data_IF_510718433269
#
_entry.id   IF_510718433269
#
_cell.length_a   1.000
_cell.length_b   1.000
_cell.length_c   1.000
_cell.angle_alpha   90.00
_cell.angle_beta   90.00
_cell.angle_gamma   90.00
#
_symmetry.space_group_name_H-M   'P 1'
#
loop_
_entity.id
_entity.type
_entity.pdbx_description
1 polymer ?
#
# COMPACT_ATOMS: atom_id res chain seq x y z
N UNK A 1 -22.79 30.25 14.66
CA UNK A 1 -23.71 29.68 13.22
C UNK A 1 -22.62 28.90 12.47
N UNK A 2 -22.73 27.66 12.09
CA UNK A 2 -22.05 26.79 11.32
C UNK A 2 -23.01 27.53 9.81
N UNK A 3 -22.52 28.02 8.80
CA UNK A 3 -22.94 27.84 7.68
C UNK A 3 -22.88 27.09 7.11
N UNK A 4 -24.00 26.46 6.50
CA UNK A 4 -24.50 24.97 6.18
C UNK A 4 -23.61 24.89 4.64
N UNK A 5 -21.90 24.09 4.65
CA UNK A 5 -20.76 24.12 3.59
C UNK A 5 -21.89 23.09 2.26
N UNK A 6 -23.04 23.24 1.60
CA UNK A 6 -23.52 22.69 1.07
C UNK A 6 -24.49 23.60 0.07
N UNK A 7 -24.78 24.94 0.56
CA UNK A 7 -26.24 25.54 -0.36
C UNK A 7 -25.59 26.06 -1.79
N UNK A 8 -24.12 25.84 -1.84
CA UNK A 8 -23.74 26.45 -3.00
C UNK A 8 -22.65 25.83 -4.36
N UNK A 9 -22.63 24.37 -3.92
CA UNK A 9 -21.93 23.37 -4.78
C UNK A 9 -23.07 23.12 -5.57
N UNK A 10 -22.78 23.14 -6.74
CA UNK A 10 -23.29 22.33 -7.99
C UNK A 10 -22.11 22.04 -8.46
N UNK A 11 -22.92 20.40 -8.73
CA UNK A 11 -21.84 19.55 -8.93
C UNK A 11 -22.04 19.81 -10.78
N UNK A 12 -21.04 20.01 -11.31
CA UNK A 12 -20.85 20.47 -12.55
C UNK A 12 -20.28 19.44 -13.40
N UNK A 13 -20.32 18.72 -13.76
CA UNK A 13 -20.13 17.18 -14.19
C UNK A 13 -19.31 17.34 -15.76
N UNK A 14 -19.00 18.46 -16.53
CA UNK A 14 -18.31 18.61 -17.30
C UNK A 14 -17.17 19.22 -16.58
N UNK A 15 -17.08 19.22 -15.35
CA UNK A 15 -15.72 19.76 -14.87
C UNK A 15 -15.24 18.84 -14.56
N UNK A 16 -14.18 18.54 -15.07
CA UNK A 16 -12.84 17.77 -14.64
C UNK A 16 -12.03 18.10 -13.67
N UNK A 17 -11.56 17.00 -12.72
CA UNK A 17 -10.69 17.39 -11.92
C UNK A 17 -9.61 18.73 -12.51
N UNK A 18 -9.64 19.39 -11.29
CA UNK A 18 -7.92 20.27 -11.36
C UNK A 18 -7.00 20.27 -10.52
N UNK A 19 -5.98 20.64 -11.32
CA UNK A 19 -4.75 20.21 -10.90
C UNK A 19 -4.04 21.81 -9.80
N UNK A 20 -3.41 21.58 -8.78
CA UNK A 20 -3.27 22.93 -8.24
C UNK A 20 -2.75 24.11 -8.74
N UNK A 21 -2.21 23.92 -10.24
CA UNK A 21 -2.34 25.01 -10.91
C UNK A 21 -3.24 25.64 -12.05
N UNK A 22 -4.56 24.92 -11.73
CA UNK A 22 -5.94 25.26 -12.39
C UNK A 22 -5.88 24.61 -13.55
N UNK A 23 -4.72 23.59 -13.99
CA UNK A 23 -4.60 23.05 -15.44
C UNK A 23 -5.89 21.81 -15.50
N UNK A 24 -6.81 21.52 -16.14
CA UNK A 24 -7.38 20.26 -16.04
C UNK A 24 -6.52 19.65 -16.25
N UNK A 25 -7.31 17.98 -14.97
CA UNK A 25 -6.28 16.96 -14.83
C UNK A 25 -6.96 15.36 -15.34
N UNK A 26 -6.68 15.41 -16.27
CA UNK A 26 -7.37 13.87 -16.74
C UNK A 26 -7.08 12.57 -16.55
N UNK A 27 -6.64 12.79 -14.82
CA UNK A 27 -6.11 11.33 -14.26
C UNK A 27 -6.99 11.70 -12.80
N UNK A 28 -7.93 11.88 -12.59
CA UNK A 28 -9.06 11.91 -11.34
C UNK A 28 -8.05 12.03 -10.24
N UNK A 29 -7.06 12.95 -10.36
CA UNK A 29 -6.20 12.74 -9.23
C UNK A 29 -7.26 13.07 -7.59
N UNK A 30 -7.45 12.38 -6.88
CA UNK A 30 -7.84 13.05 -5.62
C UNK A 30 -6.77 13.46 -4.64
N UNK A 31 -7.62 14.95 -4.73
CA UNK A 31 -6.37 15.31 -3.27
C UNK A 31 -6.01 14.16 -2.05
N UNK A 32 -4.66 13.92 -1.74
CA UNK A 32 -5.05 12.69 -1.02
C UNK A 32 -4.39 13.35 0.27
N UNK A 33 -4.74 13.38 1.52
CA UNK A 33 -4.67 14.29 2.81
C UNK A 33 -5.61 15.47 2.68
N UNK A 34 -5.24 16.42 4.13
CA UNK A 34 -6.10 17.05 4.92
C UNK A 34 -5.39 18.49 3.39
N UNK A 35 -6.76 19.01 3.24
CA UNK A 35 -6.88 20.49 2.43
C UNK A 35 -6.26 21.40 3.16
N UNK A 36 -5.84 23.33 2.52
CA UNK A 36 -5.08 23.67 3.36
C UNK A 36 -5.93 24.00 4.42
N UNK A 37 -7.87 24.44 4.09
CA UNK A 37 -8.54 24.30 4.80
C UNK A 37 -8.94 23.54 5.82
N UNK A 38 -8.54 22.41 5.73
CA UNK A 38 -8.97 21.45 7.28
C UNK A 38 -7.38 21.81 8.15
N UNK A 39 -6.29 22.30 7.47
CA UNK A 39 -5.33 22.99 8.13
C UNK A 39 -5.27 24.16 8.65
N UNK A 40 -6.18 24.97 8.04
CA UNK A 40 -6.94 26.57 8.80
C UNK A 40 -8.20 25.97 9.80
N UNK A 41 -8.70 25.28 9.67
CA UNK A 41 -9.47 24.88 11.00
C UNK A 41 -9.28 24.13 11.85
N UNK A 42 -8.02 23.24 11.59
CA UNK A 42 -7.53 22.22 13.07
C UNK A 42 -6.36 24.00 14.08
N UNK A 43 -5.55 24.73 13.05
CA UNK A 43 -5.24 26.00 13.85
C UNK A 43 -6.29 26.38 14.43
N UNK A 44 -7.57 27.07 14.13
CA UNK A 44 -8.65 28.00 14.56
C UNK A 44 -8.67 27.23 15.91
N UNK A 45 -9.14 25.92 15.56
CA UNK A 45 -9.73 24.98 16.70
C UNK A 45 -8.45 24.55 17.82
N UNK A 46 -7.35 25.17 17.48
CA UNK A 46 -6.25 24.35 18.69
C UNK A 46 -5.40 23.29 18.26
N UNK A 47 -5.78 22.79 17.53
CA UNK A 47 -4.81 21.74 17.38
C UNK A 47 -4.07 21.26 16.53
N UNK A 48 -3.10 20.94 17.46
CA UNK A 48 -1.59 20.57 16.74
C UNK A 48 -1.58 19.03 15.44
N UNK A 49 -1.05 19.16 14.27
CA UNK A 49 -0.97 18.49 13.24
C UNK A 49 0.18 17.14 13.91
N UNK A 50 -0.60 16.02 13.97
CA UNK A 50 0.61 15.00 14.03
C UNK A 50 1.88 15.17 13.47
N UNK A 51 3.00 14.46 14.05
CA UNK A 51 4.08 14.25 13.16
C UNK A 51 3.79 12.75 12.32
N UNK A 52 3.29 12.68 10.87
CA UNK A 52 3.44 11.92 10.47
C UNK A 52 4.50 11.02 9.62
N UNK A 53 5.51 11.70 9.66
CA UNK A 53 6.89 10.76 9.31
C UNK A 53 7.23 9.96 10.88
N UNK A 54 7.00 10.97 11.92
CA UNK A 54 7.43 9.72 13.37
C UNK A 54 6.53 8.48 13.33
N UNK A 55 5.11 8.79 13.09
CA UNK A 55 4.02 8.14 12.71
C UNK A 55 4.24 6.58 12.07
N UNK A 56 4.69 7.29 10.86
CA UNK A 56 5.57 6.25 9.39
C UNK A 56 6.44 5.31 10.00
N UNK A 57 7.32 6.00 10.54
CA UNK A 57 8.40 5.30 10.89
C UNK A 57 8.63 4.72 12.00
N UNK A 58 7.52 4.78 12.93
CA UNK A 58 7.57 3.63 14.22
C UNK A 58 6.51 2.61 13.87
N UNK A 59 5.77 2.95 12.90
CA UNK A 59 4.70 1.50 11.82
C UNK A 59 5.62 0.42 11.75
N UNK A 60 6.38 1.35 10.76
CA UNK A 60 7.50 0.38 9.52
C UNK A 60 8.60 -0.62 10.98
N UNK A 61 9.35 0.30 11.81
CA UNK A 61 10.24 -0.36 12.72
C UNK A 61 9.55 -1.49 13.30
N UNK A 62 8.11 -1.36 13.86
CA UNK A 62 7.67 -2.20 14.89
C UNK A 62 7.33 -3.54 13.40
N UNK A 63 6.93 -3.47 11.81
CA UNK A 63 7.16 -4.60 11.00
C UNK A 63 8.40 -4.96 10.86
N UNK A 64 9.22 -4.39 10.59
CA UNK A 64 11.10 -4.86 10.20
C UNK A 64 11.14 -5.91 11.74
N UNK A 65 10.83 -5.40 13.13
CA UNK A 65 11.18 -5.85 14.23
C UNK A 65 10.03 -7.12 13.94
N UNK A 66 9.05 -7.43 14.20
CA UNK A 66 7.97 -8.58 13.85
C UNK A 66 8.97 -9.29 12.64
N UNK A 67 9.15 -9.35 11.67
CA UNK A 67 9.75 -9.97 10.42
C UNK A 67 11.31 -10.25 10.84
N UNK A 68 12.21 -9.31 11.74
CA UNK A 68 13.45 -10.10 12.38
C UNK A 68 13.20 -11.16 13.42
N UNK A 69 12.53 -10.72 14.34
CA UNK A 69 12.11 -11.58 15.30
C UNK A 69 11.67 -13.28 15.00
N UNK A 70 10.81 -13.27 13.80
CA UNK A 70 10.45 -14.28 12.99
C UNK A 70 11.16 -15.21 12.39
N UNK A 71 12.65 -14.60 11.94
CA UNK A 71 13.26 -14.96 11.22
C UNK A 71 12.70 -15.28 9.84
N UNK A 72 12.08 -14.19 9.51
CA UNK A 72 11.54 -14.11 7.72
C UNK A 72 12.68 -13.28 7.11
N UNK A 73 13.14 -13.09 5.87
CA UNK A 73 13.12 -12.56 4.82
C UNK A 73 12.60 -11.13 4.64
N UNK A 74 11.21 -11.68 4.33
CA UNK A 74 9.96 -10.59 4.42
C UNK A 74 8.59 -10.38 4.57
N UNK A 75 7.78 -9.73 4.85
CA UNK A 75 6.60 -9.75 4.95
C UNK A 75 6.21 -8.94 3.48
N UNK A 76 5.10 -9.82 2.68
CA UNK A 76 4.24 -9.37 2.13
C UNK A 76 2.21 -9.24 2.16
N UNK A 77 2.10 -8.20 2.44
CA UNK A 77 0.84 -8.13 2.95
C UNK A 77 -0.34 -7.37 1.41
N UNK A 78 -1.52 -7.87 1.24
CA UNK A 78 -2.49 -7.70 0.28
C UNK A 78 -3.63 -7.28 0.75
N UNK A 79 -3.67 -7.38 2.22
CA UNK A 79 -5.05 -6.86 3.13
C UNK A 79 -4.61 -4.84 2.91
N UNK A 80 -5.68 -4.54 2.63
CA UNK A 80 -5.75 -2.99 2.73
C UNK A 80 -5.56 -2.44 3.63
N UNK A 81 -6.05 -2.96 5.00
CA UNK A 81 -5.80 -2.21 6.24
C UNK A 81 -4.10 -2.89 6.55
N UNK A 82 -3.55 -3.51 6.33
CA UNK A 82 -2.25 -3.80 6.03
C UNK A 82 -1.00 -3.08 5.58
N UNK A 83 -1.74 -2.62 4.26
CA UNK A 83 -0.89 -1.79 3.63
C UNK A 83 -1.11 -0.50 3.91
N UNK A 84 -2.56 0.36 4.11
CA UNK A 84 -2.57 1.06 4.81
C UNK A 84 -1.79 1.14 5.96
N UNK A 85 -1.38 0.53 7.30
CA UNK A 85 -0.83 0.71 8.23
C UNK A 85 0.58 0.50 8.03
N UNK A 86 1.44 0.37 6.79
CA UNK A 86 2.90 -0.05 6.99
C UNK A 86 2.93 1.05 5.90
N UNK A 87 2.33 1.41 4.49
CA UNK A 87 2.67 2.47 3.99
C UNK A 87 1.83 4.14 4.02
N UNK A 88 0.72 3.92 5.02
CA UNK A 88 -0.03 5.05 4.86
C UNK A 88 -0.78 5.57 3.93
N UNK A 89 -1.00 4.71 3.00
CA UNK A 89 -1.78 4.99 1.58
C UNK A 89 -2.61 4.26 1.62
N UNK A 90 -3.97 4.77 1.28
CA UNK A 90 -5.29 3.72 0.63
C UNK A 90 -5.68 4.05 -0.78
N UNK A 91 -6.10 2.78 -1.39
CA UNK A 91 -6.60 2.46 -2.89
C UNK A 91 -7.88 1.56 -3.13
N UNK A 92 -9.03 2.67 -3.44
CA UNK A 92 -10.32 1.65 -3.61
C UNK A 92 -10.47 0.21 -2.82
N UNK A 93 -10.24 0.61 -1.44
CA UNK A 93 -10.15 -0.34 -0.30
C UNK A 93 -11.29 -1.61 -0.62
N UNK A 94 -12.41 -1.50 -0.72
CA UNK A 94 -13.68 -2.02 -0.87
C UNK A 94 -13.33 -3.26 -1.73
N UNK A 95 -12.86 -2.39 -3.20
CA UNK A 95 -13.07 -2.87 -4.33
C UNK A 95 -11.51 -3.80 -4.63
N UNK A 96 -10.51 -3.75 -3.75
CA UNK A 96 -9.46 -4.15 -3.73
C UNK A 96 -9.43 -5.24 -2.28
N UNK A 97 -10.21 -5.16 -1.70
CA UNK A 97 -10.80 -6.48 -0.54
C UNK A 97 -10.93 -8.06 -1.61
N UNK A 98 -11.99 -7.60 -2.71
CA UNK A 98 -12.43 -8.32 -3.83
C UNK A 98 -11.56 -9.07 -4.57
N UNK A 99 -11.19 -7.89 -5.38
CA UNK A 99 -9.80 -8.05 -6.42
C UNK A 99 -8.63 -7.62 -5.61
N UNK A 100 -7.64 -8.47 -5.15
CA UNK A 100 -6.20 -7.72 -4.48
C UNK A 100 -5.35 -7.47 -5.88
N UNK A 101 -5.31 -6.20 -5.97
CA UNK A 101 -4.55 -5.60 -7.40
C UNK A 101 -2.92 -5.17 -6.54
N UNK A 102 -3.44 -4.33 -5.33
CA UNK A 102 -2.72 -3.73 -4.70
C UNK A 102 -1.63 -5.14 -3.54
N UNK A 103 -0.38 -4.97 -4.07
CA UNK A 103 0.64 -5.64 -2.89
C UNK A 103 1.22 -4.94 -2.18
N UNK A 104 2.02 -4.74 -1.05
CA UNK A 104 3.54 -4.46 -0.58
C UNK A 104 4.59 -5.21 0.25
N UNK A 105 5.57 -5.00 0.20
CA UNK A 105 6.29 -5.86 0.79
C UNK A 105 7.12 -5.05 1.60
N UNK A 106 7.74 -5.57 2.97
CA UNK A 106 8.62 -5.34 3.97
C UNK A 106 9.92 -6.05 3.92
N UNK A 107 11.28 -5.60 3.76
CA UNK A 107 11.89 -6.66 3.63
C UNK A 107 12.31 -6.81 4.70
N UNK A 108 13.53 -7.59 5.39
CA UNK A 108 14.23 -7.15 6.72
C UNK A 108 15.14 -6.42 7.13
N UNK A 109 15.27 -5.43 5.86
CA UNK A 109 16.56 -4.66 6.46
C UNK A 109 15.72 -3.24 6.06
N UNK A 110 14.29 -3.08 6.24
CA UNK A 110 13.27 -2.43 5.87
C UNK A 110 12.94 -2.08 4.53
N UNK A 111 13.65 -2.27 3.65
CA UNK A 111 13.57 -1.92 2.28
C UNK A 111 11.92 -2.06 1.85
N UNK A 112 11.45 -0.75 1.40
CA UNK A 112 10.01 -1.57 0.80
C UNK A 112 9.34 -1.14 0.18
N UNK A 113 8.48 -1.85 -0.61
CA UNK A 113 8.33 -1.88 -1.87
C UNK A 113 6.53 -1.97 -2.07
N UNK A 114 5.87 -1.15 -3.10
CA UNK A 114 4.51 -1.02 -3.29
C UNK A 114 4.28 -1.46 -5.04
N UNK A 115 2.97 -2.27 -4.80
CA UNK A 115 2.92 -2.67 -6.48
C UNK A 115 0.74 -1.85 -6.08
N UNK A 116 1.06 -1.70 -7.36
CA UNK A 116 -0.40 -0.22 -6.97
C UNK A 116 -0.49 -0.27 -9.35
N UNK A 117 -1.55 0.10 -9.23
CA UNK A 117 -1.96 0.48 -10.15
C UNK A 117 -0.94 1.16 -10.65
N UNK A 118 -0.80 1.35 -12.90
CA UNK A 118 0.40 2.29 -13.07
C UNK A 118 0.21 4.07 -13.08
N UNK A 119 -0.91 3.96 -13.10
CA UNK A 119 -1.27 5.26 -12.50
C UNK A 119 -1.90 6.27 -11.04
N UNK A 120 -1.02 5.01 -9.99
CA UNK A 120 -1.63 5.51 -8.82
C UNK A 120 -0.42 5.78 -8.06
N UNK A 121 0.88 5.78 -8.58
CA UNK A 121 2.15 6.37 -8.10
C UNK A 121 1.86 7.25 -7.03
N UNK A 122 0.76 8.30 -6.89
CA UNK A 122 0.90 9.72 -6.37
C UNK A 122 0.29 9.34 -5.20
N UNK A 123 -0.58 8.19 -4.69
CA UNK A 123 -0.78 7.04 -3.77
C UNK A 123 -0.23 7.10 -2.56
N UNK A 124 1.02 6.78 -2.78
CA UNK A 124 2.06 6.33 -1.92
C UNK A 124 3.59 7.32 -1.67
N UNK A 125 3.97 8.08 -3.16
CA UNK A 125 4.71 9.00 -2.91
C UNK A 125 5.14 9.82 -2.32
N UNK A 126 4.39 10.37 -1.13
CA UNK A 126 4.49 11.43 -0.54
C UNK A 126 5.08 10.33 0.92
N UNK A 127 5.50 9.05 0.85
CA UNK A 127 6.15 8.26 2.27
C UNK A 127 7.16 7.75 1.66
N UNK A 128 8.68 8.86 2.05
CA UNK A 128 9.63 8.08 1.47
C UNK A 128 10.27 6.68 2.09
N UNK A 129 9.49 6.02 2.84
CA UNK A 129 9.79 4.93 3.45
C UNK A 129 9.30 3.64 2.16
N UNK A 130 8.59 4.32 1.42
CA UNK A 130 8.07 3.29 -0.08
C UNK A 130 9.01 3.84 -0.91
N UNK A 131 10.06 2.58 -1.44
CA UNK A 131 11.52 3.00 -2.14
C UNK A 131 11.32 3.01 -3.67
N UNK A 132 10.22 2.08 -4.07
CA UNK A 132 9.85 1.84 -5.43
C UNK A 132 8.62 1.34 -5.20
N UNK A 133 7.93 2.16 -6.30
CA UNK A 133 6.54 1.76 -6.92
C UNK A 133 6.37 0.59 -8.07
N UNK A 134 5.68 0.01 -8.14
CA UNK A 134 5.46 -1.31 -9.12
C UNK A 134 4.48 -1.38 -10.06
N UNK A 135 3.97 -2.28 -10.49
CA UNK A 135 2.56 -2.74 -11.26
C UNK A 135 2.65 -4.24 -11.11
N UNK A 136 2.04 -4.65 -11.14
CA UNK A 136 1.53 -6.46 -11.94
C UNK A 136 1.29 -7.60 -10.65
N UNK A 137 0.93 -7.13 -9.40
CA UNK A 137 0.54 -7.90 -8.37
C UNK A 137 -1.21 -8.13 -8.77
N UNK A 138 -1.95 -7.98 -10.06
CA UNK A 138 -2.89 -8.45 -10.33
C UNK A 138 -3.10 -9.42 -11.22
N UNK A 139 -2.90 -10.56 -10.44
CA UNK A 139 -2.94 -12.00 -10.61
C UNK A 139 -4.49 -12.70 -10.11
N UNK A 140 -5.66 -11.85 -10.36
CA UNK A 140 -6.72 -12.58 -9.83
C UNK A 140 -7.44 -12.43 -11.33
N UNK A 141 -8.54 -13.29 -11.86
CA UNK A 141 -9.25 -13.93 -12.89
C UNK A 141 -9.86 -12.77 -13.55
N UNK A 142 -10.60 -12.05 -12.92
CA UNK A 142 -11.41 -10.70 -13.81
C UNK A 142 -10.57 -9.73 -14.41
N UNK A 143 -9.14 -9.95 -14.18
CA UNK A 143 -8.43 -8.38 -14.63
C UNK A 143 -7.52 -9.82 -15.82
N UNK A 144 -7.14 -10.61 -15.45
CA UNK A 144 -5.86 -11.17 -16.43
C UNK A 144 -6.66 -13.13 -16.74
N UNK A 145 -7.95 -13.14 -16.84
CA UNK A 145 -8.49 -14.37 -17.07
C UNK A 145 -7.21 -15.72 -17.22
N UNK A 146 -7.18 -16.39 -17.79
CA UNK A 146 -6.81 -17.78 -18.11
C UNK A 146 -5.12 -17.56 -17.69
N UNK A 147 -4.37 -15.94 -17.79
CA UNK A 147 -3.47 -15.27 -17.88
C UNK A 147 -2.48 -15.20 -16.57
N UNK A 148 -3.91 -15.22 -15.29
CA UNK A 148 -3.47 -14.78 -14.02
C UNK A 148 -2.58 -15.54 -13.34
N UNK A 149 -2.18 -17.12 -13.89
CA UNK A 149 -0.61 -17.96 -13.65
C UNK A 149 0.69 -16.87 -14.00
N UNK A 150 0.54 -16.52 -15.44
CA UNK A 150 1.74 -15.86 -15.35
C UNK A 150 2.18 -14.66 -14.93
N UNK A 151 1.26 -13.78 -14.41
CA UNK A 151 1.15 -12.46 -13.73
C UNK A 151 1.66 -13.09 -12.27
N UNK A 152 1.27 -13.84 -11.85
CA UNK A 152 1.90 -14.47 -10.47
C UNK A 152 3.49 -15.05 -10.43
N UNK A 153 3.39 -15.66 -11.18
CA UNK A 153 4.94 -15.87 -11.72
C UNK A 153 5.85 -14.79 -11.85
N UNK A 154 5.54 -13.53 -12.94
CA UNK A 154 6.08 -12.29 -12.96
C UNK A 154 6.00 -11.66 -11.55
N UNK A 155 5.38 -11.55 -10.59
CA UNK A 155 5.14 -11.09 -9.15
C UNK A 155 6.47 -11.76 -8.27
N UNK A 156 6.43 -13.05 -8.19
CA UNK A 156 6.75 -13.98 -7.34
C UNK A 156 8.54 -14.09 -7.50
N UNK A 157 8.82 -13.93 -9.17
CA UNK A 157 10.56 -13.33 -9.87
C UNK A 157 10.65 -11.87 -9.17
N UNK A 158 9.63 -10.95 -8.89
CA UNK A 158 10.01 -9.42 -7.82
C UNK A 158 10.09 -9.54 -7.26
N UNK A 159 9.44 -10.64 -6.41
CA UNK A 159 9.57 -10.64 -4.82
C UNK A 159 11.05 -11.12 -4.34
N UNK A 160 11.52 -12.82 -5.02
CA UNK A 160 12.46 -13.31 -5.02
C UNK A 160 13.87 -12.02 -5.32
N UNK A 161 13.56 -11.64 -6.19
CA UNK A 161 14.82 -10.47 -6.42
C UNK A 161 14.87 -9.47 -5.31
N UNK A 162 13.72 -9.14 -4.48
CA UNK A 162 13.76 -8.07 -3.85
C UNK A 162 14.59 -9.41 -2.35
N UNK A 163 13.72 -10.20 -2.01
CA UNK A 163 14.38 -10.53 -0.84
C UNK A 163 15.70 -11.65 -0.91
N UNK A 164 16.02 -11.85 -2.25
CA UNK A 164 17.90 -11.88 -2.35
C UNK A 164 18.87 -10.37 -2.31
N UNK A 165 17.97 -9.46 -2.13
CA UNK A 165 19.13 -7.93 -2.18
C UNK A 165 18.72 -7.45 -0.82
N UNK A 166 17.18 -7.61 -0.55
CA UNK A 166 16.93 -6.65 0.67
C UNK A 166 16.36 -7.61 2.46
N UNK A 167 16.21 -9.00 2.03
CA UNK A 167 16.20 -10.29 2.83
C UNK A 167 17.06 -10.99 3.31
N UNK A 168 18.60 -10.79 3.29
CA UNK A 168 19.25 -11.48 3.21
C UNK A 168 19.54 -12.78 2.69
N UNK A 169 18.54 -12.97 2.09
CA UNK A 169 18.33 -14.44 0.87
C UNK A 169 17.40 -15.01 1.72
N UNK A 170 17.05 -14.57 2.94
CA UNK A 170 16.54 -15.74 3.72
C UNK A 170 15.01 -16.13 2.99
N UNK A 171 14.88 -17.29 2.49
CA UNK A 171 13.51 -17.49 1.73
C UNK A 171 12.24 -17.99 2.63
N UNK A 172 12.41 -17.64 4.15
CA UNK A 172 10.94 -17.61 4.93
C UNK A 172 10.34 -16.63 4.66
N UNK A 173 9.17 -16.47 4.11
CA UNK A 173 8.26 -15.31 3.69
C UNK A 173 7.03 -15.44 4.34
N UNK A 174 6.65 -14.22 4.91
CA UNK A 174 5.60 -13.89 5.38
C UNK A 174 4.06 -13.70 4.58
N UNK A 175 3.23 -13.93 4.38
CA UNK A 175 2.08 -13.39 4.04
C UNK A 175 0.91 -13.44 4.82
N UNK A 176 0.55 -12.39 4.44
CA UNK A 176 -0.90 -12.08 5.09
C UNK A 176 -2.47 -12.23 4.66
N UNK A 177 -2.66 -12.51 3.23
CA UNK A 177 -3.43 -12.84 2.66
C UNK A 177 -3.14 -13.34 1.08
N UNK A 178 -3.35 -13.99 0.55
CA UNK A 178 -2.66 -14.33 -0.81
C UNK A 178 -3.78 -15.00 -1.87
N UNK A 179 -4.09 -14.75 -3.49
CA UNK A 179 -4.97 -16.24 -4.01
C UNK A 179 -3.85 -17.48 -4.27
N UNK A 180 -4.39 -18.54 -4.29
CA UNK A 180 -3.66 -19.83 -4.36
C UNK A 180 -2.55 -20.00 -5.65
N UNK A 181 -3.34 -18.83 -6.71
CA UNK A 181 -2.34 -19.05 -7.95
C UNK A 181 -1.09 -17.76 -7.31
N UNK A 182 -1.01 -17.34 -6.66
CA UNK A 182 0.44 -16.60 -5.93
C UNK A 182 1.02 -17.10 -5.56
N UNK A 183 0.10 -18.04 -4.25
CA UNK A 183 0.82 -18.61 -3.19
C UNK A 183 1.80 -19.58 -4.19
N UNK A 184 1.09 -20.55 -4.70
CA UNK A 184 1.86 -21.97 -5.57
C UNK A 184 2.99 -20.77 -6.13
N UNK A 185 2.91 -19.76 -6.76
CA UNK A 185 3.94 -19.15 -7.62
C UNK A 185 5.42 -18.84 -6.69
N UNK A 186 4.92 -18.09 -5.91
CA UNK A 186 5.90 -18.16 -4.25
C UNK A 186 6.70 -19.22 -3.86
N UNK A 187 5.78 -20.60 -3.87
CA UNK A 187 6.41 -21.68 -3.48
C UNK A 187 7.50 -21.93 -4.65
N UNK A 188 7.25 -22.16 -5.53
CA UNK A 188 7.91 -22.40 -6.83
C UNK A 188 9.03 -21.75 -7.38
N UNK A 189 9.45 -20.20 -7.13
CA UNK A 189 10.64 -19.73 -6.70
C UNK A 189 11.22 -20.50 -5.13
N UNK A 190 10.79 -21.37 -4.61
CA UNK A 190 11.56 -21.83 -3.08
C UNK A 190 11.46 -20.80 -2.11
N UNK A 191 10.03 -20.07 -1.77
CA UNK A 191 9.82 -19.52 -0.50
C UNK A 191 9.17 -20.57 0.39
N UNK A 192 9.56 -20.76 1.19
CA UNK A 192 8.77 -21.22 3.00
C UNK A 192 7.68 -20.25 3.38
N UNK A 193 6.72 -20.14 2.74
CA UNK A 193 5.20 -19.09 3.24
C UNK A 193 4.35 -19.43 4.19
N UNK A 194 4.20 -18.45 5.11
CA UNK A 194 4.60 -18.45 6.36
C UNK A 194 3.13 -17.45 6.84
N UNK A 195 2.21 -17.89 7.11
CA UNK A 195 1.28 -16.80 8.08
C UNK A 195 1.67 -15.92 8.55
N UNK A 196 1.25 -14.25 7.72
CA UNK A 196 1.71 -13.30 8.11
C UNK A 196 1.13 -12.47 8.79
N UNK A 197 -0.36 -12.87 8.95
CA UNK A 197 -1.71 -11.76 10.21
C UNK A 197 -1.57 -11.98 11.26
N UNK A 198 -0.66 -13.09 12.06
CA UNK A 198 -0.35 -12.53 13.49
C UNK A 198 0.51 -11.46 13.40
N UNK A 199 1.99 -11.17 12.47
CA UNK A 199 2.76 -10.46 12.51
C UNK A 199 1.99 -8.89 12.39
N UNK A 200 1.06 -8.81 11.59
CA UNK A 200 0.57 -7.83 11.44
C UNK A 200 -0.51 -7.33 12.25
N UNK A 201 -1.32 -8.29 12.72
CA UNK A 201 -2.21 -7.96 14.12
C UNK A 201 -1.13 -7.42 15.39
N UNK A 202 0.08 -8.10 15.65
CA UNK A 202 1.07 -7.89 16.40
C UNK A 202 1.71 -6.38 16.64
N UNK A 203 2.00 -6.49 15.02
CA UNK A 203 2.58 -4.52 15.10
C UNK A 203 1.72 -3.58 15.16
N UNK A 204 0.36 -4.29 14.82
CA UNK A 204 -0.97 -2.83 15.17
C UNK A 204 -0.98 -2.28 16.55
N UNK A 205 -0.94 -3.61 17.51
CA UNK A 205 -1.53 -3.41 19.03
C UNK A 205 -0.21 -2.77 19.76
N UNK A 206 -0.78 -1.47 20.02
CA UNK A 206 -0.35 -0.48 21.07
C UNK A 206 -0.41 -0.76 22.22
#
# INVERSE_FOLDING_TARGET
MIEPFRENRKIDPSRGAMTGDNTPNDMDRVEIGPTKLAFDEWARAGLELPDLQQMRRFRHNRLVQGITARDYGALVVFDPLNIRYASDSTNMQLWNTHNPFRALIVCADGYMVMWDYKNSPFLSQFNPLVREQRSGADFFYFDRGDMAHLAAEAFAGEVYDLVRSHGGGNMRLAVDKIMMVGLRALESKGFEVFEGEELTEKARVI
#
